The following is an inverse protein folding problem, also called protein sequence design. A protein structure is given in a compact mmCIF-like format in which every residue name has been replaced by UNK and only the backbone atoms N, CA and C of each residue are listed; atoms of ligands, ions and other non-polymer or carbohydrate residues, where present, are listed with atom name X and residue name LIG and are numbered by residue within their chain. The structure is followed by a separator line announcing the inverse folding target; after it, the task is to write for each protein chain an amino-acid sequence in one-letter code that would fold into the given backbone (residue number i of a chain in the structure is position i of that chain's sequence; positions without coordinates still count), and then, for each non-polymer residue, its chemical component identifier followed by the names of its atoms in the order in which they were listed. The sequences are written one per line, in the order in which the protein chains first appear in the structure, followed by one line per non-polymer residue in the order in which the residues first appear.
data_IF_461649983690
#
_entry.id   IF_461649983690
#
_cell.length_a   1.000
_cell.length_b   1.000
_cell.length_c   1.000
_cell.angle_alpha   90.00
_cell.angle_beta   90.00
_cell.angle_gamma   90.00
#
_symmetry.space_group_name_H-M   'P 1'
#
loop_
_entity.id
_entity.type
_entity.pdbx_description
1 polymer ?
#
# COMPACT_ATOMS: atom_id res chain seq x y z
N UNK A 1 -12.21 15.03 15.00
CA UNK A 1 -11.68 13.98 15.22
C UNK A 1 -10.99 13.68 14.15
N UNK A 2 -9.85 14.06 13.92
CA UNK A 2 -9.22 13.85 12.63
C UNK A 2 -7.86 13.71 13.01
N UNK A 3 -6.76 13.02 12.20
CA UNK A 3 -5.24 12.77 11.97
C UNK A 3 -4.35 14.25 12.95
N UNK A 4 -4.71 15.21 12.68
CA UNK A 4 -3.80 16.40 13.20
C UNK A 4 -4.37 16.83 14.55
N UNK A 5 -5.56 16.47 15.25
CA UNK A 5 -5.72 16.42 16.44
C UNK A 5 -5.37 15.38 17.12
N UNK A 6 -5.61 13.49 16.70
CA UNK A 6 -4.91 12.60 17.47
C UNK A 6 -3.25 12.97 17.48
N UNK A 7 -2.58 13.52 16.26
CA UNK A 7 -1.11 14.20 16.64
C UNK A 7 -0.95 14.99 17.75
N UNK A 8 -1.26 15.97 17.41
CA UNK A 8 -1.91 16.97 18.82
C UNK A 8 -1.42 16.32 20.32
N UNK A 9 -2.57 15.58 20.45
CA UNK A 9 -3.47 14.74 21.49
C UNK A 9 -2.24 14.24 22.20
N UNK A 10 -1.31 12.95 21.44
CA UNK A 10 -0.16 12.13 21.26
C UNK A 10 0.98 13.05 21.67
N UNK A 11 1.20 13.97 21.95
CA UNK A 11 2.47 15.05 22.22
C UNK A 11 3.71 14.00 21.69
N UNK A 12 3.64 13.46 21.03
CA UNK A 12 5.34 13.25 19.73
C UNK A 12 5.81 14.42 19.41
N UNK A 13 5.18 15.01 18.91
CA UNK A 13 5.49 15.87 18.07
C UNK A 13 4.54 17.14 18.32
N UNK A 14 5.83 18.22 18.76
CA UNK A 14 5.44 19.62 19.65
C UNK A 14 5.65 20.40 19.22
N UNK A 15 6.10 20.85 17.80
CA UNK A 15 6.27 21.96 17.37
C UNK A 15 5.36 21.89 16.00
N UNK A 16 4.65 23.05 15.63
CA UNK A 16 4.10 23.29 14.09
C UNK A 16 4.59 23.10 13.14
N UNK A 17 5.81 23.22 12.71
CA UNK A 17 6.42 22.49 11.99
C UNK A 17 6.79 20.85 11.72
N UNK A 18 6.70 19.93 12.63
CA UNK A 18 7.04 18.85 12.75
C UNK A 18 5.51 18.56 12.71
N UNK A 19 4.15 18.84 13.13
CA UNK A 19 3.17 18.25 12.30
C UNK A 19 2.69 18.80 11.03
N UNK A 20 3.36 19.59 10.96
CA UNK A 20 3.02 20.17 9.27
C UNK A 20 4.28 19.54 8.25
N UNK A 21 5.33 18.71 8.69
CA UNK A 21 6.47 17.54 8.08
C UNK A 21 5.20 16.41 7.67
N UNK A 22 4.96 16.38 9.19
CA UNK A 22 3.81 14.93 9.39
C UNK A 22 2.88 15.12 8.04
N UNK A 23 1.80 15.73 8.05
CA UNK A 23 0.87 15.93 7.77
C UNK A 23 1.23 15.78 5.85
N UNK A 24 2.23 16.44 5.48
CA UNK A 24 2.76 16.49 4.06
C UNK A 24 3.61 15.35 3.72
N UNK A 25 3.93 14.58 4.63
CA UNK A 25 4.38 13.33 4.40
C UNK A 25 3.07 12.19 4.23
N UNK A 26 1.96 12.09 4.94
CA UNK A 26 1.01 11.06 5.05
C UNK A 26 0.16 11.74 3.87
N UNK A 27 -0.17 13.13 3.40
CA UNK A 27 -0.59 13.62 2.09
C UNK A 27 -0.22 12.86 1.05
N UNK A 28 1.36 13.33 0.61
CA UNK A 28 2.36 12.57 -0.68
C UNK A 28 1.69 11.34 -0.48
N UNK A 29 2.13 10.34 0.49
CA UNK A 29 1.77 8.92 0.43
C UNK A 29 0.31 8.38 -0.11
N UNK A 30 -0.57 9.27 0.23
CA UNK A 30 -1.94 8.73 -0.15
C UNK A 30 -2.75 9.16 -1.51
N UNK A 31 -1.76 9.93 -2.01
CA UNK A 31 -2.42 10.98 -3.13
C UNK A 31 -2.13 9.96 -4.38
N UNK A 32 -0.58 9.16 -4.25
CA UNK A 32 -0.14 8.41 -5.06
C UNK A 32 -0.17 7.16 -5.36
N UNK A 33 -0.80 6.56 -4.61
CA UNK A 33 -1.06 5.61 -4.36
C UNK A 33 -2.73 5.20 -4.82
N UNK A 34 -3.23 6.46 -4.34
CA UNK A 34 -5.07 6.22 -4.92
C UNK A 34 -5.15 6.83 -6.36
N UNK A 35 -4.16 7.80 -6.73
CA UNK A 35 -4.19 7.83 -8.27
C UNK A 35 -3.91 6.59 -9.23
N UNK A 36 -3.07 6.20 -8.65
CA UNK A 36 -2.92 4.75 -9.33
C UNK A 36 -3.50 4.01 -9.60
N UNK A 37 -4.72 3.65 -8.54
CA UNK A 37 -6.17 2.89 -8.41
C UNK A 37 -7.09 3.41 -9.44
N UNK A 38 -6.68 4.98 -9.54
CA UNK A 38 -7.59 5.62 -10.58
C UNK A 38 -7.31 4.88 -12.07
N UNK A 39 -6.32 5.55 -12.51
CA UNK A 39 -6.02 5.29 -13.60
C UNK A 39 -6.03 3.79 -14.20
N UNK A 40 -5.81 3.03 -13.49
CA UNK A 40 -6.38 1.34 -13.43
C UNK A 40 -7.56 1.19 -13.85
N UNK A 41 -8.55 1.76 -13.11
CA UNK A 41 -10.15 1.41 -13.18
C UNK A 41 -10.24 2.45 -15.10
N UNK A 42 -9.75 3.46 -15.33
CA UNK A 42 -9.57 4.26 -16.66
C UNK A 42 -9.13 3.27 -17.58
N UNK A 43 -8.24 2.86 -16.99
CA UNK A 43 -7.39 1.57 -18.44
C UNK A 43 -8.08 0.23 -18.97
N UNK A 44 -8.73 -0.14 -17.66
CA UNK A 44 -9.26 -1.44 -17.23
C UNK A 44 -10.98 -1.24 -17.25
N UNK A 45 -11.67 -0.34 -17.79
CA UNK A 45 -12.83 -0.26 -17.90
C UNK A 45 -14.09 -1.44 -17.39
N UNK A 46 -13.51 -2.25 -17.96
CA UNK A 46 -14.11 -3.25 -18.23
C UNK A 46 -14.63 -4.03 -16.75
N UNK A 47 -14.04 -3.71 -15.82
CA UNK A 47 -14.13 -4.00 -14.31
C UNK A 47 -14.76 -3.18 -13.36
N UNK A 48 -15.08 -1.99 -14.06
CA UNK A 48 -15.86 -0.69 -13.02
C UNK A 48 -17.26 -1.57 -12.92
N UNK A 49 -17.96 -2.33 -13.79
CA UNK A 49 -18.78 -3.23 -13.39
C UNK A 49 -19.16 -3.61 -12.23
N UNK A 50 -18.07 -5.11 -12.49
CA UNK A 50 -18.36 -5.91 -11.71
C UNK A 50 -17.88 -5.01 -9.97
N UNK A 51 -17.10 -4.30 -9.84
CA UNK A 51 -16.45 -3.77 -8.64
C UNK A 51 -17.47 -2.86 -8.12
N UNK A 52 -18.58 -2.27 -8.91
CA UNK A 52 -19.74 -1.63 -8.47
C UNK A 52 -20.66 -2.64 -8.22
N UNK A 53 -20.95 -3.48 -8.67
CA UNK A 53 -21.40 -4.32 -8.24
C UNK A 53 -21.34 -5.02 -6.59
N UNK A 54 -20.26 -5.58 -6.84
CA UNK A 54 -19.75 -5.71 -5.53
C UNK A 54 -20.02 -4.87 -4.59
N UNK A 55 -19.88 -3.54 -4.41
CA UNK A 55 -19.72 -2.28 -3.62
C UNK A 55 -21.18 -1.80 -3.43
N UNK A 56 -22.06 -2.44 -4.34
CA UNK A 56 -23.69 -2.00 -4.15
C UNK A 56 -24.31 -3.00 -3.50
N UNK A 57 -23.67 -4.44 -3.57
CA UNK A 57 -24.02 -5.43 -2.96
C UNK A 57 -24.24 -5.61 -1.14
N UNK A 58 -22.99 -5.33 -1.19
CA UNK A 58 -22.54 -5.26 0.49
C UNK A 58 -22.80 -4.17 0.95
N UNK A 59 -22.95 -2.89 0.63
CA UNK A 59 -23.52 -1.81 0.99
C UNK A 59 -25.23 -2.14 1.62
N UNK A 60 -25.87 -2.48 0.86
CA UNK A 60 -27.51 -2.76 0.57
C UNK A 60 -27.66 -3.83 1.86
N UNK A 61 -26.62 -4.73 2.38
CA UNK A 61 -27.16 -5.69 3.24
C UNK A 61 -26.61 -5.00 4.07
N UNK A 62 -25.34 -4.41 4.65
CA UNK A 62 -24.53 -4.40 5.94
C UNK A 62 -24.42 -2.73 5.89
N UNK A 63 -24.68 -1.82 4.70
CA UNK A 63 -24.32 -0.22 5.58
C UNK A 63 -23.32 0.39 5.19
N UNK A 64 -23.00 1.22 4.89
CA UNK A 64 -21.74 2.05 4.86
C UNK A 64 -20.77 1.94 6.41
N UNK A 65 -20.56 0.72 6.33
CA UNK A 65 -20.12 0.70 7.78
C UNK A 65 -17.73 0.15 7.95
N UNK A 66 -17.25 0.02 8.39
CA UNK A 66 -16.10 -0.10 8.38
C UNK A 66 -15.51 -1.78 8.26
N UNK A 67 -16.84 -2.42 8.40
CA UNK A 67 -16.87 -3.86 8.43
C UNK A 67 -17.59 -4.45 7.26
N UNK A 68 -18.20 -3.16 6.62
CA UNK A 68 -18.85 -3.67 5.58
C UNK A 68 -17.64 -3.89 4.39
N UNK A 69 -16.83 -2.38 4.67
CA UNK A 69 -15.75 -2.60 3.62
C UNK A 69 -14.85 -2.95 3.75
N UNK A 70 -15.00 -3.69 4.82
CA UNK A 70 -13.21 -5.23 4.53
C UNK A 70 -14.04 -6.44 3.67
N UNK A 71 -15.37 -6.45 3.72
CA UNK A 71 -16.01 -7.61 3.11
C UNK A 71 -16.52 -7.55 1.07
N UNK A 72 -15.45 -6.34 0.55
CA UNK A 72 -15.28 -5.79 -0.77
C UNK A 72 -14.29 -6.54 -1.03
N UNK A 73 -13.88 -7.99 -1.40
CA UNK A 73 -12.81 -8.88 -1.82
C UNK A 73 -12.13 -8.43 -3.28
N UNK A 74 -13.09 -8.13 -4.19
CA UNK A 74 -12.48 -7.95 -5.25
C UNK A 74 -12.13 -6.09 -5.60
N UNK A 75 -12.50 -5.28 -5.10
CA UNK A 75 -12.46 -4.18 -4.89
C UNK A 75 -10.87 -4.21 -3.99
N UNK A 76 -10.61 -4.45 -2.55
CA UNK A 76 -9.51 -4.83 -2.29
C UNK A 76 -8.61 -5.58 -2.79
N UNK A 77 -8.82 -6.70 -3.90
CA UNK A 77 -7.91 -7.45 -4.62
C UNK A 77 -7.37 -6.18 -5.83
N UNK A 78 -8.31 -5.51 -6.27
CA UNK A 78 -7.79 -4.43 -7.68
C UNK A 78 -6.94 -3.27 -6.72
N UNK A 79 -7.29 -3.22 -5.82
CA UNK A 79 -6.10 -2.18 -5.08
C UNK A 79 -4.77 -2.64 -5.06
N UNK A 80 -4.97 -4.14 -4.54
CA UNK A 80 -3.58 -4.59 -3.86
C UNK A 80 -2.38 -5.00 -5.20
N UNK A 81 -3.58 -5.37 -6.45
CA UNK A 81 -2.55 -5.70 -7.52
C UNK A 81 -1.95 -4.35 -8.22
N UNK A 82 -3.37 -3.57 -8.20
CA UNK A 82 -2.58 -1.85 -8.71
C UNK A 82 -1.22 -1.61 -7.96
N UNK A 83 -0.60 -1.91 -6.34
CA UNK A 83 0.09 -1.92 -5.75
C UNK A 83 1.34 -2.32 -5.88
N UNK A 84 0.98 -3.87 -6.40
CA UNK A 84 2.06 -4.91 -6.69
C UNK A 84 2.95 -4.06 -8.03
N UNK A 85 2.05 -4.07 -9.10
CA UNK A 85 2.94 -3.60 -10.18
C UNK A 85 3.77 -2.34 -10.29
N UNK A 86 2.35 -1.18 -9.39
CA UNK A 86 2.72 0.09 -9.43
C UNK A 86 2.79 0.89 -8.61
N UNK A 87 2.80 0.28 -7.29
CA UNK A 87 3.40 0.66 -5.94
C UNK A 87 4.65 1.28 -5.78
N UNK A 88 4.40 2.39 -5.16
CA UNK A 88 5.75 3.83 -5.28
C UNK A 88 6.61 3.13 -3.89
N UNK A 89 6.44 2.27 -3.11
CA UNK A 89 7.71 1.81 -2.15
C UNK A 89 8.55 1.07 -2.47
N UNK A 90 9.85 0.94 -3.84
CA UNK A 90 10.46 0.40 -4.67
C UNK A 90 11.70 0.34 -3.85
N UNK A 91 11.83 1.20 -2.38
CA UNK A 91 12.57 1.20 -1.26
C UNK A 91 12.79 1.38 0.06
N UNK A 92 12.36 0.14 0.77
CA UNK A 92 12.28 0.12 2.08
C UNK A 92 13.83 0.34 2.57
N UNK A 93 14.48 1.68 2.80
CA UNK A 93 15.93 1.68 3.48
C UNK A 93 15.78 1.72 4.38
N UNK A 94 16.30 0.07 5.20
CA UNK A 94 17.07 0.39 6.70
C UNK A 94 18.17 0.27 6.39
N UNK A 95 19.07 1.13 7.77
CA UNK A 95 20.17 1.42 8.08
C UNK A 95 20.40 0.35 9.08
N UNK A 96 21.31 -0.48 9.22
CA UNK A 96 21.90 -1.33 9.67
C UNK A 96 22.42 -0.71 10.89
N UNK A 97 22.14 -0.15 12.26
CA UNK A 97 22.70 0.50 13.16
C UNK A 97 23.41 -0.47 14.32
N UNK A 98 23.63 -1.59 14.19
CA UNK A 98 24.63 -2.28 15.13
C UNK A 98 25.12 -3.26 13.77
N UNK A 99 25.67 -3.95 13.84
CA UNK A 99 26.63 -5.35 12.99
C UNK A 99 25.55 -6.51 13.40
N UNK A 100 25.23 -7.26 12.15
CA UNK A 100 24.10 -8.06 12.01
C UNK A 100 24.50 -8.88 11.28
N UNK A 101 24.16 -10.35 11.76
CA UNK A 101 24.42 -11.71 11.27
C UNK A 101 23.03 -12.11 11.02
N UNK A 102 23.00 -12.40 9.21
CA UNK A 102 21.87 -13.28 8.65
C UNK A 102 21.97 -14.50 8.98
N UNK A 103 20.73 -15.03 8.96
CA UNK A 103 20.75 -16.96 8.96
C UNK A 103 21.60 -17.49 8.37
N UNK A 104 22.05 -16.98 7.07
CA UNK A 104 22.94 -17.60 6.16
C UNK A 104 24.79 -17.18 6.57
N UNK A 105 24.25 -16.56 7.35
CA UNK A 105 25.59 -16.42 8.02
C UNK A 105 26.44 -15.12 7.65
N UNK A 106 25.64 -14.55 6.52
CA UNK A 106 26.34 -12.94 5.68
C UNK A 106 26.33 -12.13 7.16
N UNK A 107 27.33 -11.55 7.47
CA UNK A 107 27.75 -10.27 8.01
C UNK A 107 27.68 -8.60 7.58
N UNK A 108 26.54 -7.93 8.29
CA UNK A 108 25.69 -6.67 7.62
C UNK A 108 26.72 -5.66 8.57
N UNK A 109 27.83 -4.94 8.23
CA UNK A 109 28.54 -3.84 9.09
C UNK A 109 27.66 -3.24 9.45
N UNK A 110 27.61 -1.94 10.66
CA UNK A 110 27.38 -0.97 11.44
C UNK A 110 27.57 -0.20 9.89
N UNK A 111 26.45 1.24 10.01
CA UNK A 111 26.42 1.80 9.23
C UNK A 111 25.71 1.34 7.57
N UNK A 112 25.65 0.43 7.36
CA UNK A 112 25.40 -0.57 6.09
C UNK A 112 23.79 -0.02 5.61
N UNK A 113 23.62 0.33 4.47
CA UNK A 113 22.06 0.68 3.78
C UNK A 113 21.54 -0.58 3.21
N UNK A 114 20.66 -1.30 3.59
CA UNK A 114 19.92 -2.11 2.92
C UNK A 114 18.56 -1.73 2.36
N UNK A 115 18.20 -2.30 1.12
CA UNK A 115 17.17 -2.03 0.36
C UNK A 115 16.54 -2.84 0.21
N UNK A 116 14.86 -3.64 0.34
CA UNK A 116 14.19 -4.90 -0.52
C UNK A 116 13.66 -4.35 -2.04
N UNK A 117 14.02 -4.71 -2.66
CA UNK A 117 13.72 -4.29 -4.16
C UNK A 117 12.43 -5.12 -4.68
N UNK A 118 11.29 -4.65 -3.61
CA UNK A 118 10.01 -5.21 -4.14
C UNK A 118 9.28 -5.26 -5.16
N UNK A 119 9.56 -4.23 -5.78
CA UNK A 119 8.91 -4.52 -7.30
C UNK A 119 9.32 -5.51 -8.17
N UNK A 120 10.98 -5.92 -8.05
CA UNK A 120 11.63 -7.47 -8.56
C UNK A 120 10.60 -8.49 -8.03
N UNK A 121 10.34 -8.71 -6.34
CA UNK A 121 9.53 -9.54 -5.90
C UNK A 121 8.15 -10.31 -6.69
N UNK A 122 7.58 -8.84 -6.65
CA UNK A 122 6.75 -8.78 -7.33
C UNK A 122 6.91 -9.24 -8.66
N UNK A 123 7.23 -9.29 -9.28
CA UNK A 123 7.12 -9.27 -11.07
C UNK A 123 8.24 -10.98 -11.07
N UNK A 124 8.69 -11.77 -10.01
CA UNK A 124 9.19 -13.08 -9.91
C UNK A 124 7.79 -14.24 -10.41
N UNK A 125 8.09 -14.70 -11.44
CA UNK A 125 7.02 -15.88 -11.92
C UNK A 125 7.03 -17.51 -11.00
N UNK A 126 8.45 -17.03 -10.04
CA UNK A 126 8.30 -18.56 -9.22
C UNK A 126 6.87 -18.33 -8.05
N UNK A 127 7.17 -17.04 -8.19
CA UNK A 127 5.82 -16.39 -6.83
C UNK A 127 4.15 -15.90 -7.63
N UNK A 128 4.58 -15.73 -8.66
CA UNK A 128 3.11 -15.04 -9.62
C UNK A 128 2.57 -15.47 -10.79
N UNK A 129 1.82 -16.74 -11.71
CA UNK A 129 1.92 -16.79 -12.51
C UNK A 129 1.66 -15.18 -13.32
N UNK A 130 2.15 -15.44 -14.32
CA UNK A 130 1.98 -14.20 -15.55
C UNK A 130 2.20 -12.31 -15.02
N UNK A 131 3.30 -12.44 -14.83
CA UNK A 131 3.64 -11.45 -13.42
C UNK A 131 3.84 -10.50 -13.61
N UNK A 132 3.85 -9.72 -15.22
CA UNK A 132 3.80 -8.42 -15.64
C UNK A 132 2.48 -8.08 -16.23
N UNK A 133 1.56 -9.08 -16.25
CA UNK A 133 -0.19 -8.88 -16.46
C UNK A 133 -0.65 -8.27 -15.35
N UNK A 134 -1.43 -7.34 -15.35
CA UNK A 134 -2.26 -6.50 -14.57
C UNK A 134 -3.35 -7.46 -14.16
N UNK A 135 -3.68 -8.61 -13.51
CA UNK A 135 -4.76 -9.17 -12.67
C UNK A 135 -5.47 -8.85 -11.98
N UNK A 136 -6.60 -8.15 -12.02
CA UNK A 136 -7.07 -7.21 -11.02
C UNK A 136 -8.04 -7.94 -9.78
N UNK A 137 -8.58 -9.62 -10.07
CA UNK A 137 -8.76 -10.27 -9.23
C UNK A 137 -7.92 -11.71 -8.78
N UNK A 138 -6.53 -11.31 -8.93
CA UNK A 138 -5.25 -12.41 -8.20
C UNK A 138 -5.45 -12.60 -6.87
N UNK A 139 -5.82 -11.55 -6.28
CA UNK A 139 -6.26 -11.54 -4.26
C UNK A 139 -7.67 -11.79 -4.24
N UNK A 140 -8.59 -12.47 -4.84
CA UNK A 140 -9.80 -12.60 -4.48
C UNK A 140 -10.21 -13.94 -4.60
#
# INVERSE_FOLDING_TARGET
NDILQWLIDEKQESSTRQLTLRMLSINLASIHTSSRALYNLAAYPQYVGPLREEVDAIIREHGWTIEAIALMRKAASFLVETQRLEGILTLHKKKAMTDLTLSDGTCIPEGTHLSVPTCVFHRVSAVYDNPDVFNPLRFS
#
